data_IF_810391233789
#
_entry.id   IF_810391233789
#
_cell.length_a   1.000
_cell.length_b   1.000
_cell.length_c   1.000
_cell.angle_alpha   90.00
_cell.angle_beta   90.00
_cell.angle_gamma   90.00
#
_symmetry.space_group_name_H-M   'P 1'
#
loop_
_entity.id
_entity.type
_entity.pdbx_description
1 polymer ?
#
# COMPACT_ATOMS: atom_id res chain seq x y z
N UNK A 1 1.43 -10.66 -14.64
CA UNK A 1 0.86 -10.02 -14.03
C UNK A 1 1.40 -10.01 -12.58
N UNK A 2 1.98 -9.08 -12.21
CA UNK A 2 2.87 -9.39 -10.95
C UNK A 2 2.12 -8.47 -10.20
N UNK A 3 1.60 -8.32 -8.63
CA UNK A 3 0.81 -7.68 -8.21
C UNK A 3 1.55 -7.73 -6.43
N UNK A 4 1.43 -6.14 -5.92
CA UNK A 4 2.28 -5.95 -5.00
C UNK A 4 0.57 -5.73 -4.46
N UNK A 5 0.68 -5.76 -3.01
CA UNK A 5 -0.29 -5.25 -1.71
C UNK A 5 -0.75 -6.13 -0.14
N UNK A 6 -1.88 -5.50 0.36
CA UNK A 6 -2.52 -6.43 0.95
C UNK A 6 -3.85 -6.27 0.96
N UNK A 7 -3.81 -6.87 1.78
CA UNK A 7 -5.83 -7.49 1.79
C UNK A 7 -6.44 -7.31 3.14
N UNK A 8 -7.61 -6.99 3.49
CA UNK A 8 -8.33 -6.61 5.06
C UNK A 8 -9.66 -7.55 4.98
N UNK A 9 -9.69 -8.56 5.44
CA UNK A 9 -10.76 -9.17 5.52
C UNK A 9 -11.52 -8.67 6.10
N UNK A 10 -13.16 -8.17 6.34
CA UNK A 10 -13.93 -7.61 6.79
C UNK A 10 -15.52 -7.98 6.89
N UNK A 11 -15.72 -8.69 8.05
CA UNK A 11 -17.33 -9.77 7.93
C UNK A 11 -18.42 -8.65 8.80
N UNK A 12 -17.94 -7.78 8.86
CA UNK A 12 -18.57 -6.42 9.71
C UNK A 12 -19.67 -7.40 10.69
N UNK A 13 -19.41 -7.68 11.51
CA UNK A 13 -20.27 -9.07 12.28
C UNK A 13 -21.19 -7.85 13.47
N UNK A 14 -20.42 -6.86 13.14
CA UNK A 14 -21.16 -5.51 14.43
C UNK A 14 -21.62 -4.34 13.72
N UNK A 15 -21.73 -4.82 12.85
CA UNK A 15 -21.91 -3.44 11.26
C UNK A 15 -21.03 -2.12 11.39
N UNK A 16 -19.73 -2.00 12.46
CA UNK A 16 -18.84 -1.24 11.85
C UNK A 16 -17.41 -1.69 10.84
N UNK A 17 -16.81 -0.87 10.59
CA UNK A 17 -15.30 -0.99 9.55
C UNK A 17 -14.45 -1.98 10.80
N UNK A 18 -13.75 -2.92 10.53
CA UNK A 18 -12.37 -3.03 11.34
C UNK A 18 -11.18 -1.77 11.40
N UNK A 19 -11.29 -2.46 13.12
CA UNK A 19 -9.67 -1.51 13.84
C UNK A 19 -8.74 -2.39 12.81
N UNK A 20 -8.62 -3.34 12.60
CA UNK A 20 -7.13 -3.61 11.80
C UNK A 20 -6.66 -2.88 11.20
N UNK A 21 -5.38 -2.62 11.50
CA UNK A 21 -4.58 -1.73 10.84
C UNK A 21 -3.83 -2.14 9.25
N UNK A 22 -3.36 -1.44 8.27
CA UNK A 22 -2.44 -1.77 7.19
C UNK A 22 -1.35 -1.02 7.60
N UNK A 23 -0.03 -1.57 7.26
CA UNK A 23 0.99 -1.43 7.61
C UNK A 23 1.67 -1.25 8.73
N UNK A 24 1.52 0.13 8.61
CA UNK A 24 1.82 1.06 9.90
C UNK A 24 0.49 1.68 10.65
N UNK A 25 -0.63 1.60 9.94
CA UNK A 25 -1.82 2.17 10.49
C UNK A 25 -2.08 3.66 9.94
N UNK A 26 -0.55 4.18 9.79
CA UNK A 26 -0.50 5.71 8.97
C UNK A 26 -0.86 5.71 7.54
N UNK A 27 -2.00 6.46 6.98
CA UNK A 27 -2.06 7.20 5.81
C UNK A 27 -0.73 7.27 4.76
N UNK A 28 -0.98 6.49 3.30
CA UNK A 28 0.08 7.12 2.63
C UNK A 28 0.85 8.30 2.52
N UNK A 29 0.12 9.34 2.65
CA UNK A 29 0.09 10.06 2.13
C UNK A 29 0.69 11.25 3.53
N UNK A 30 1.13 10.04 4.80
CA UNK A 30 2.34 10.93 5.63
C UNK A 30 3.37 10.57 5.21
N UNK A 31 3.88 9.68 4.35
CA UNK A 31 5.48 8.98 4.01
C UNK A 31 6.27 9.15 5.03
N UNK A 32 7.79 9.08 4.59
CA UNK A 32 8.36 8.37 5.39
C UNK A 32 8.35 8.87 6.78
N UNK A 33 8.97 7.46 7.46
CA UNK A 33 8.83 7.42 9.02
C UNK A 33 7.36 7.18 9.57
N UNK A 34 6.55 7.39 8.90
CA UNK A 34 5.00 7.27 9.49
C UNK A 34 4.20 6.00 8.94
N UNK A 35 4.30 6.47 7.11
CA UNK A 35 3.47 5.25 6.25
C UNK A 35 4.89 3.98 6.10
N UNK A 36 3.81 2.81 6.23
CA UNK A 36 4.61 1.48 5.44
C UNK A 36 4.79 1.99 4.11
N UNK A 37 6.42 1.43 3.32
CA UNK A 37 6.52 1.45 2.35
C UNK A 37 7.60 0.51 2.18
N UNK A 38 7.22 0.35 0.52
CA UNK A 38 8.08 -0.67 -0.43
C UNK A 38 8.88 0.03 -1.27
N UNK A 39 10.43 0.37 -1.63
CA UNK A 39 10.84 1.07 -2.23
C UNK A 39 12.52 -0.01 -3.34
N UNK A 40 12.63 0.66 -4.27
CA UNK A 40 13.36 -0.14 -5.08
C UNK A 40 12.67 -0.96 -5.79
N UNK A 41 11.62 -1.39 -6.10
CA UNK A 41 10.88 -2.29 -6.80
C UNK A 41 11.20 -2.49 -7.79
N UNK A 42 11.52 -4.43 -7.99
CA UNK A 42 12.06 -4.82 -9.07
C UNK A 42 11.47 -6.44 -9.38
N UNK A 43 11.27 -6.94 -10.01
CA UNK A 43 10.91 -8.03 -10.51
C UNK A 43 12.06 -9.13 -11.19
N UNK A 44 12.56 -10.59 -10.53
CA UNK A 44 13.22 -11.28 -11.29
C UNK A 44 12.77 -11.75 -12.40
N UNK A 45 13.59 -11.89 -13.83
CA UNK A 45 12.93 -12.95 -15.04
C UNK A 45 13.78 -13.90 -15.06
N UNK A 46 13.31 -15.14 -15.99
CA UNK A 46 13.88 -16.52 -16.34
C UNK A 46 15.50 -16.49 -16.15
N UNK A 47 15.86 -15.37 -16.34
CA UNK A 47 17.63 -15.01 -16.44
C UNK A 47 18.12 -14.83 -15.33
N UNK A 48 17.44 -14.78 -14.25
CA UNK A 48 17.55 -14.28 -13.00
C UNK A 48 18.26 -12.73 -13.16
N UNK A 49 17.65 -12.33 -14.15
CA UNK A 49 17.78 -10.33 -13.71
C UNK A 49 17.41 -9.74 -13.35
N UNK A 50 17.71 -8.81 -12.78
CA UNK A 50 16.32 -7.74 -12.02
C UNK A 50 16.13 -6.71 -12.60
N UNK A 51 14.96 -6.75 -13.33
CA UNK A 51 14.21 -5.77 -14.16
C UNK A 51 13.75 -4.61 -13.27
N UNK A 52 13.99 -3.58 -13.30
CA UNK A 52 12.76 -1.90 -12.83
C UNK A 52 11.78 -2.38 -13.15
N UNK A 53 10.70 -1.94 -11.98
CA UNK A 53 9.07 -1.98 -12.72
C UNK A 53 9.07 -1.04 -13.82
N UNK A 54 8.18 -0.91 -14.95
CA UNK A 54 7.43 0.00 -15.92
C UNK A 54 6.15 0.24 -15.50
N UNK A 55 5.58 1.20 -15.10
CA UNK A 55 3.85 1.73 -14.98
C UNK A 55 3.48 0.27 -13.76
N UNK A 56 4.21 0.85 -12.87
CA UNK A 56 3.57 0.98 -11.42
C UNK A 56 1.98 1.49 -11.43
N UNK A 57 1.31 1.16 -11.49
CA UNK A 57 -0.56 1.30 -11.01
C UNK A 57 -0.70 0.85 -9.68
N UNK A 58 -1.39 2.03 -8.91
CA UNK A 58 -1.84 1.95 -7.28
C UNK A 58 -3.46 1.84 -7.64
N UNK A 59 -4.18 0.85 -6.54
CA UNK A 59 -5.30 0.87 -6.46
C UNK A 59 -5.60 0.46 -5.43
N UNK A 60 -6.80 1.14 -4.48
CA UNK A 60 -7.11 0.98 -2.99
C UNK A 60 -9.14 1.35 -3.15
N UNK A 61 -9.71 -0.20 -2.93
CA UNK A 61 -10.85 -0.09 -2.76
C UNK A 61 -11.41 0.68 -1.85
N UNK A 62 -10.79 0.58 -0.52
CA UNK A 62 -11.49 1.88 0.33
C UNK A 62 -10.44 2.97 0.88
N UNK A 63 -9.70 3.63 -0.07
CA UNK A 63 -9.09 5.01 0.46
C UNK A 63 -9.19 5.53 1.52
N UNK A 64 -10.80 5.98 1.95
CA UNK A 64 -11.08 6.45 3.48
C UNK A 64 -10.31 5.04 4.48
N UNK A 65 -10.32 4.25 4.38
CA UNK A 65 -9.78 3.51 5.79
C UNK A 65 -8.56 2.88 5.49
N UNK A 66 -8.13 2.84 4.20
CA UNK A 66 -6.44 2.12 3.73
C UNK A 66 -6.13 3.15 2.19
N UNK A 67 -5.26 3.71 2.26
CA UNK A 67 -4.74 4.26 0.99
C UNK A 67 -3.22 3.58 0.66
N UNK A 68 -3.28 4.07 -0.44
CA UNK A 68 -1.82 3.63 -1.64
C UNK A 68 -1.54 5.07 -2.03
N UNK A 69 -0.07 5.26 -2.18
CA UNK A 69 0.26 6.30 -2.89
C UNK A 69 1.68 5.74 -3.84
N UNK A 70 1.82 5.54 -4.45
CA UNK A 70 3.22 5.40 -5.55
C UNK A 70 3.91 6.63 -6.12
N UNK A 71 5.07 6.89 -6.44
CA UNK A 71 6.11 7.20 -6.90
C UNK A 71 7.64 6.61 -7.47
N UNK A 72 7.94 7.84 -8.27
CA UNK A 72 8.96 7.52 -8.74
C UNK A 72 10.35 8.10 -8.68
N UNK A 73 11.47 8.30 -7.82
CA UNK A 73 12.67 8.92 -7.69
C UNK A 73 13.69 8.13 -7.67
N UNK A 74 15.01 9.03 -8.06
CA UNK A 74 16.47 8.66 -7.89
C UNK A 74 16.51 7.89 -6.60
N UNK A 75 16.08 8.11 -5.55
CA UNK A 75 16.84 8.03 -4.30
C UNK A 75 15.67 6.69 -3.88
N UNK A 76 14.32 6.69 -4.31
CA UNK A 76 13.65 5.55 -3.66
C UNK A 76 13.23 4.63 -4.86
N UNK A 77 13.94 4.71 -6.23
CA UNK A 77 13.63 3.97 -7.46
C UNK A 77 12.21 4.05 -7.45
N UNK A 78 11.57 2.99 -8.57
CA UNK A 78 9.73 2.93 -8.24
C UNK A 78 9.82 2.24 -6.53
N UNK A 79 8.45 3.19 -5.99
CA UNK A 79 7.86 3.25 -4.69
C UNK A 79 6.45 3.07 -4.56
N UNK A 80 6.51 2.73 -3.49
CA UNK A 80 4.87 3.35 -3.09
C UNK A 80 4.47 3.37 -1.24
N UNK A 81 4.25 3.72 -0.79
CA UNK A 81 3.57 4.17 0.77
C UNK A 81 2.10 3.61 0.68
N UNK A 82 2.07 2.92 1.83
CA UNK A 82 0.61 2.16 1.86
C UNK A 82 0.23 1.98 3.51
N UNK A 83 -1.40 2.46 3.60
CA UNK A 83 -1.20 1.61 5.30
C UNK A 83 -2.58 2.69 5.34
N UNK A 84 -3.33 2.66 6.48
CA UNK A 84 -4.35 3.08 6.84
C UNK A 84 -4.38 2.48 8.40
N UNK A 85 -5.88 3.40 9.39
CA UNK A 85 -5.82 2.90 10.69
C UNK A 85 -6.80 1.78 10.13
N UNK A 86 -8.10 1.34 9.21
CA UNK A 86 -9.14 0.58 9.53
C UNK A 86 -10.05 2.00 9.56
N UNK A 87 -10.54 1.39 10.89
CA UNK A 87 -11.67 2.11 11.41
C UNK A 87 -11.56 3.77 12.18
N UNK A 88 -12.20 4.47 10.93
CA UNK A 88 -12.06 6.14 11.15
C UNK A 88 -12.83 6.87 11.60
N UNK A 89 -12.84 8.58 11.26
CA UNK A 89 -14.11 9.19 11.48
C UNK A 89 -14.23 8.95 9.67
N UNK A 90 -13.60 8.76 8.66
CA UNK A 90 -13.69 8.72 6.91
C UNK A 90 -14.57 7.00 7.03
N UNK A 91 -14.06 6.28 7.82
CA UNK A 91 -14.93 5.30 7.50
C UNK A 91 -14.79 4.01 9.01
N UNK A 92 -16.49 4.40 9.05
CA UNK A 92 -16.62 4.45 10.55
C UNK A 92 -16.73 2.68 10.86
#
# INVERSE_FOLDING_TARGET
MVQFGGEIVNTMPSGFHTSTQMGSGHFAGEGFGKASYFRNLQVVDWDNNLLPLSNLRVLADHPNCYDIQGGINRVWGNYFYYGGPGRNVRCP
#
